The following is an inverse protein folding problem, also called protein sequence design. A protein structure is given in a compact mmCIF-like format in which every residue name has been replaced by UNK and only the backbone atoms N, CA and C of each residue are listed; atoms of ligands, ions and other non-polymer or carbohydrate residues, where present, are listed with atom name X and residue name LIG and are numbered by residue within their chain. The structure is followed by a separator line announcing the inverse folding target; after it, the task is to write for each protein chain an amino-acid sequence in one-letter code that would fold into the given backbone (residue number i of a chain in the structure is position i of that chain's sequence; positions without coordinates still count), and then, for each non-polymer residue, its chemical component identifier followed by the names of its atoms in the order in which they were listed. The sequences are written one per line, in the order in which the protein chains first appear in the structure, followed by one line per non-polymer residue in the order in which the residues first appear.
data_IF_448120986991
#
_entry.id   IF_448120986991
#
_cell.length_a   1.000
_cell.length_b   1.000
_cell.length_c   1.000
_cell.angle_alpha   90.00
_cell.angle_beta   90.00
_cell.angle_gamma   90.00
#
_symmetry.space_group_name_H-M   'P 1'
#
loop_
_entity.id
_entity.type
_entity.pdbx_description
1 polymer ?
#
# COMPACT_ATOMS: atom_id res chain seq x y z
N UNK A 1 29.67 8.39 25.35
CA UNK A 1 29.37 8.22 24.51
C UNK A 1 27.17 8.47 24.45
N UNK A 2 26.82 9.93 24.31
CA UNK A 2 25.63 10.08 24.15
C UNK A 2 25.25 9.49 22.77
N UNK A 3 23.83 8.06 22.51
CA UNK A 3 23.37 7.63 21.42
C UNK A 3 22.80 8.78 20.83
N UNK A 4 23.38 9.72 19.96
CA UNK A 4 22.29 10.65 18.66
C UNK A 4 21.22 9.42 17.86
N UNK A 5 20.18 9.91 19.11
CA UNK A 5 18.25 9.03 18.24
C UNK A 5 18.65 10.46 16.94
N UNK A 6 18.78 9.30 15.55
CA UNK A 6 18.80 9.97 13.74
C UNK A 6 17.51 10.28 13.80
N UNK A 7 16.88 11.24 14.90
CA UNK A 7 15.67 12.20 14.00
C UNK A 7 15.03 12.04 12.99
N UNK A 8 14.02 11.16 12.47
CA UNK A 8 13.46 10.89 10.94
C UNK A 8 13.31 12.01 10.51
N UNK A 9 14.17 12.68 9.61
CA UNK A 9 14.04 14.38 9.34
C UNK A 9 12.40 14.32 8.53
N UNK A 10 11.36 15.11 8.95
CA UNK A 10 10.25 15.68 8.85
C UNK A 10 9.56 15.51 6.87
N UNK A 11 11.13 15.54 6.16
CA UNK A 11 10.87 15.56 4.81
C UNK A 11 10.36 14.08 4.08
N UNK A 12 10.77 13.14 4.48
CA UNK A 12 10.87 12.12 3.85
C UNK A 12 9.54 11.30 4.60
N UNK A 13 8.59 11.65 5.33
CA UNK A 13 7.03 11.39 5.60
C UNK A 13 5.67 11.39 4.61
N UNK A 14 5.78 10.08 3.58
CA UNK A 14 4.64 9.87 2.85
C UNK A 14 3.23 10.53 3.68
N UNK A 15 2.81 11.51 2.68
CA UNK A 15 1.56 11.64 3.22
C UNK A 15 -0.01 10.90 2.69
N UNK A 16 0.40 10.39 1.78
CA UNK A 16 -0.04 9.25 0.96
C UNK A 16 0.15 8.78 -0.09
N UNK A 17 -0.34 7.44 -0.55
CA UNK A 17 -0.04 6.75 -1.63
C UNK A 17 -0.85 6.42 -2.79
N UNK A 18 -0.55 6.22 -3.96
CA UNK A 18 -1.89 5.68 -5.26
C UNK A 18 -1.33 4.65 -5.55
N UNK A 19 -2.06 3.44 -5.26
CA UNK A 19 -1.78 2.12 -6.11
C UNK A 19 -2.92 2.42 -7.36
N UNK A 20 -2.41 1.43 -8.24
CA UNK A 20 -2.71 1.34 -9.36
C UNK A 20 -3.82 -0.24 -9.52
N UNK A 21 -4.60 -0.27 -10.29
CA UNK A 21 -5.49 -1.25 -10.43
C UNK A 21 -6.26 -1.64 -12.11
N UNK A 22 -6.27 -2.72 -12.19
CA UNK A 22 -7.89 -2.45 -13.67
C UNK A 22 -8.88 -3.23 -13.33
N UNK A 23 -9.82 -3.56 -14.23
CA UNK A 23 -11.06 -3.93 -13.88
C UNK A 23 -10.66 -5.57 -13.16
N UNK A 24 -9.80 -6.17 -14.07
CA UNK A 24 -10.06 -7.68 -13.18
C UNK A 24 -9.04 -7.90 -11.28
N UNK A 25 -7.86 -6.48 -11.39
CA UNK A 25 -7.72 -6.32 -9.44
C UNK A 25 -8.42 -5.90 -8.87
N UNK A 26 -9.05 -4.92 -9.49
CA UNK A 26 -9.93 -4.32 -8.70
C UNK A 26 -11.17 -4.80 -7.48
N UNK A 27 -11.98 -5.72 -8.22
CA UNK A 27 -12.35 -6.77 -7.02
C UNK A 27 -11.93 -7.44 -6.27
N UNK A 28 -10.42 -7.80 -6.68
CA UNK A 28 -10.09 -8.61 -5.48
C UNK A 28 -9.61 -7.81 -4.37
N UNK A 29 -9.12 -6.39 -4.69
CA UNK A 29 -8.26 -5.46 -3.72
C UNK A 29 -9.64 -4.83 -2.55
N UNK A 30 -11.38 -4.98 -2.96
CA UNK A 30 -11.78 -4.93 -2.30
C UNK A 30 -12.37 -6.20 -1.41
N UNK A 31 -12.49 -7.30 -1.94
CA UNK A 31 -12.47 -8.13 -1.55
C UNK A 31 -11.23 -9.07 -0.19
N UNK A 32 -10.25 -8.68 -0.68
CA UNK A 32 -9.23 -9.09 0.40
C UNK A 32 -8.83 -8.03 1.40
N UNK A 33 -9.29 -6.96 1.09
CA UNK A 33 -9.11 -5.46 1.70
C UNK A 33 -7.30 -4.89 1.97
N UNK A 34 -7.33 -5.66 0.49
CA UNK A 34 -5.52 -4.87 0.61
C UNK A 34 -5.37 -4.21 -0.76
N UNK A 35 -4.48 -3.28 -0.96
CA UNK A 35 -3.77 -2.86 -1.81
C UNK A 35 -2.41 -3.65 -2.44
N UNK A 36 -1.78 -3.47 -3.14
CA UNK A 36 -0.28 -4.19 -3.49
C UNK A 36 0.19 -4.16 -4.58
N UNK A 37 1.78 -4.40 -4.39
CA UNK A 37 2.37 -4.37 -5.65
C UNK A 37 3.56 -5.67 -5.96
N UNK A 38 4.35 -5.57 -6.69
CA UNK A 38 5.17 -6.83 -7.34
C UNK A 38 6.29 -6.96 -5.83
N UNK A 39 6.75 -8.08 -5.29
CA UNK A 39 7.89 -8.11 -4.46
C UNK A 39 8.80 -7.37 -4.42
N UNK A 40 9.52 -6.89 -5.18
CA UNK A 40 10.30 -6.03 -5.41
C UNK A 40 10.24 -4.39 -5.38
N UNK A 41 8.93 -4.16 -4.80
CA UNK A 41 8.71 -3.10 -4.49
C UNK A 41 8.29 -2.73 -2.92
N UNK A 42 8.41 -3.81 -2.10
CA UNK A 42 8.38 -4.11 -0.92
C UNK A 42 8.50 -2.99 0.38
N UNK A 43 9.66 -2.50 0.06
CA UNK A 43 10.82 -0.56 0.34
C UNK A 43 9.65 -0.07 0.37
N UNK A 44 8.61 0.13 -0.64
CA UNK A 44 7.72 1.00 -0.71
C UNK A 44 6.19 1.19 0.21
N UNK A 45 5.90 -0.53 0.43
CA UNK A 45 4.69 -0.71 1.16
C UNK A 45 5.11 -0.38 2.41
N UNK A 46 6.29 -0.41 3.00
CA UNK A 46 7.05 -0.58 4.26
C UNK A 46 7.18 0.48 4.65
N UNK A 47 7.24 1.98 4.11
CA UNK A 47 7.24 3.15 4.66
C UNK A 47 5.45 4.01 4.66
N UNK A 48 4.46 2.76 4.40
CA UNK A 48 2.91 3.38 4.57
C UNK A 48 2.96 2.89 5.95
N UNK A 49 2.29 3.39 6.35
CA UNK A 49 2.00 3.58 8.22
C UNK A 49 0.37 3.28 8.56
N UNK A 50 -0.12 2.62 9.59
CA UNK A 50 -1.43 2.62 9.68
C UNK A 50 -1.82 4.42 10.15
N UNK A 51 -3.18 4.97 9.61
CA UNK A 51 -3.69 6.13 9.44
C UNK A 51 -2.69 6.75 8.11
N UNK A 52 -2.46 6.37 7.65
CA UNK A 52 -1.59 6.92 6.03
C UNK A 52 -3.27 7.00 4.86
N UNK A 53 -3.65 8.20 3.93
CA UNK A 53 -4.34 7.92 3.04
C UNK A 53 -3.64 7.00 1.75
N UNK A 54 -4.89 6.36 1.35
CA UNK A 54 -4.47 5.74 -0.21
C UNK A 54 -5.47 5.45 -0.95
N UNK A 55 -5.01 6.00 -1.74
CA UNK A 55 -6.26 5.97 -3.62
C UNK A 55 -6.02 5.44 -4.04
N UNK A 56 -6.63 4.47 -4.90
CA UNK A 56 -6.99 3.36 -5.99
C UNK A 56 -7.12 3.88 -7.64
N UNK A 57 -6.40 4.06 -8.30
CA UNK A 57 -6.56 4.04 -9.49
C UNK A 57 -7.03 2.65 -10.62
N UNK A 58 -8.03 3.27 -11.51
CA UNK A 58 -8.29 2.16 -11.93
C UNK A 58 -7.92 2.54 -13.42
N UNK A 59 -6.75 1.77 -14.43
CA UNK A 59 -6.32 2.38 -15.06
C UNK A 59 -7.48 1.54 -16.18
N UNK A 60 -8.33 1.43 -16.66
CA UNK A 60 -9.47 0.51 -17.60
C UNK A 60 -10.50 1.86 -17.25
N UNK A 61 -10.79 2.39 -16.43
CA UNK A 61 -12.14 2.85 -15.89
C UNK A 61 -11.47 4.45 -15.94
N UNK A 62 -10.19 4.95 -15.71
CA UNK A 62 -9.40 6.31 -15.59
C UNK A 62 -10.50 7.44 -14.50
N UNK A 63 -10.60 5.98 -13.59
CA UNK A 63 -11.23 7.00 -12.04
C UNK A 63 -10.15 6.20 -11.12
N UNK A 64 -10.01 7.41 -9.91
CA UNK A 64 -9.27 7.80 -8.81
C UNK A 64 -10.45 7.69 -7.89
N UNK A 65 -10.00 6.29 -6.77
CA UNK A 65 -10.96 5.98 -5.85
C UNK A 65 -10.38 6.08 -4.20
N UNK A 66 -10.98 6.77 -3.96
CA UNK A 66 -10.49 6.90 -2.34
C UNK A 66 -11.93 7.76 -1.54
N UNK A 67 -11.25 8.12 -0.28
CA UNK A 67 -10.14 8.53 0.24
C UNK A 67 -10.34 6.89 1.34
N UNK A 68 -9.34 6.21 1.35
CA UNK A 68 -9.14 4.72 1.97
C UNK A 68 -7.84 5.18 3.23
N UNK A 69 -7.71 4.54 4.29
CA UNK A 69 -6.65 4.79 5.66
C UNK A 69 -6.41 3.59 5.30
N UNK A 70 -4.80 3.17 5.42
CA UNK A 70 -4.05 2.24 5.44
C UNK A 70 -4.62 1.88 7.17
N UNK A 71 -4.81 0.35 7.17
CA UNK A 71 -4.75 -0.16 8.51
C UNK A 71 -3.71 -1.11 9.64
N UNK A 72 -2.96 -0.86 8.07
CA UNK A 72 -1.42 -1.94 8.11
C UNK A 72 -0.41 -1.18 8.14
N UNK A 73 0.94 -1.40 8.85
CA UNK A 73 2.15 -0.82 7.96
C UNK A 73 2.10 -1.99 6.83
N UNK A 74 2.88 -1.55 5.70
CA UNK A 74 2.84 -3.10 4.82
C UNK A 74 4.01 -3.88 5.07
N UNK A 75 3.87 -4.80 4.26
CA UNK A 75 4.81 -6.12 4.60
C UNK A 75 4.49 -7.03 3.56
N UNK A 76 5.04 -8.05 3.43
CA UNK A 76 4.71 -9.30 2.17
C UNK A 76 3.41 -9.99 2.79
N UNK A 77 2.54 -10.42 1.47
CA UNK A 77 1.76 -11.70 2.28
C UNK A 77 1.13 -11.34 3.08
N UNK A 78 0.10 -10.37 3.69
CA UNK A 78 -0.82 -9.88 4.26
C UNK A 78 -1.93 -10.70 4.19
N UNK A 79 -2.53 -10.85 2.79
CA UNK A 79 -3.22 -12.08 2.47
C UNK A 79 -2.54 -12.55 0.95
N UNK A 80 -2.16 -14.00 1.99
CA UNK A 80 -1.35 -14.56 0.50
C UNK A 80 -2.13 -15.14 -0.65
N UNK A 81 -3.26 -15.48 -0.53
CA UNK A 81 -4.28 -15.79 -1.47
C UNK A 81 -4.94 -14.62 -2.50
N UNK A 82 -4.63 -13.49 -2.26
CA UNK A 82 -5.09 -12.22 -2.81
C UNK A 82 -4.06 -12.23 -3.94
N UNK A 83 -4.78 -11.78 -5.50
CA UNK A 83 -4.38 -11.90 -6.75
C UNK A 83 -3.32 -13.04 -7.19
N UNK A 84 -3.96 -14.13 -6.53
CA UNK A 84 -3.05 -15.62 -6.68
C UNK A 84 -1.79 -15.37 -6.78
N UNK A 85 -1.31 -14.65 -5.69
CA UNK A 85 0.23 -14.46 -4.97
C UNK A 85 1.09 -13.42 -5.84
N UNK A 86 0.56 -12.67 -7.32
CA UNK A 86 1.06 -12.01 -7.90
C UNK A 86 1.95 -10.61 -7.38
N UNK A 87 0.81 -10.26 -6.51
CA UNK A 87 0.84 -9.07 -5.80
C UNK A 87 1.27 -9.23 -4.32
N UNK A 88 2.20 -9.86 -3.99
CA UNK A 88 2.60 -10.14 -2.32
C UNK A 88 3.05 -8.78 -1.19
N UNK A 89 3.47 -7.51 -2.07
CA UNK A 89 4.02 -6.83 -1.19
C UNK A 89 2.56 -5.81 -0.72
N UNK A 90 2.14 -5.72 0.03
CA UNK A 90 0.44 -5.69 0.40
C UNK A 90 0.68 -4.57 1.87
N UNK A 91 -0.42 -3.64 1.42
CA UNK A 91 -0.86 -3.03 2.90
C UNK A 91 -2.58 -2.89 2.43
N UNK A 92 -3.14 -3.08 4.21
CA UNK A 92 -4.33 -3.56 4.23
C UNK A 92 -5.11 -1.58 4.93
N UNK A 93 -6.37 -1.96 4.21
CA UNK A 93 -7.16 -0.57 4.25
C UNK A 93 -8.51 -0.86 4.64
#
# INVERSE_FOLDING_TARGET
MEVEEVGMDAEDKLSGFIFMCNQMTKPECYRYRVFALPAGRKHVVERINPGMHLFLFDTDAKLLYGIYLATSSGMLNIEPYAFGGRFPAQVSF
#
